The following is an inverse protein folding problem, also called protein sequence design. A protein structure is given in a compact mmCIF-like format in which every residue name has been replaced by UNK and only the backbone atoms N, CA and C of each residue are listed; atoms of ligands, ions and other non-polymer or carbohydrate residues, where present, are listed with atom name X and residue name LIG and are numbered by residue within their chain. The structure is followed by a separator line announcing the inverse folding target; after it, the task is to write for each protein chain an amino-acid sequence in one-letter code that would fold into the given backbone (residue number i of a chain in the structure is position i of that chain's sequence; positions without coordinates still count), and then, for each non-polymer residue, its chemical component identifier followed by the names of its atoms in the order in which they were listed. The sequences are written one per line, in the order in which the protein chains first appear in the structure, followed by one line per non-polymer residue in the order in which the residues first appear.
data_IF_808314420570
#
_entry.id   IF_808314420570
#
_cell.length_a   1.000
_cell.length_b   1.000
_cell.length_c   1.000
_cell.angle_alpha   90.00
_cell.angle_beta   90.00
_cell.angle_gamma   90.00
#
_symmetry.space_group_name_H-M   'P 1'
#
loop_
_entity.id
_entity.type
_entity.pdbx_description
1 polymer ?
#
# COMPACT_ATOMS: atom_id res chain seq x y z
N UNK A 1 -33.39 21.73 44.08
CA UNK A 1 -33.56 20.52 43.25
C UNK A 1 -33.53 21.22 42.19
N UNK A 2 -33.98 22.00 41.61
CA UNK A 2 -34.18 22.30 40.11
C UNK A 2 -32.90 22.56 39.48
N UNK A 3 -32.11 23.29 40.27
CA UNK A 3 -30.54 23.72 39.52
C UNK A 3 -29.82 22.23 39.43
N UNK A 4 -30.38 21.40 40.55
CA UNK A 4 -29.19 20.16 40.29
C UNK A 4 -29.48 19.28 39.51
N UNK A 5 -30.73 19.09 39.09
CA UNK A 5 -31.25 18.70 37.69
C UNK A 5 -31.11 19.02 36.54
N UNK A 6 -31.01 20.91 36.82
CA UNK A 6 -30.46 21.37 34.97
C UNK A 6 -28.79 21.05 34.95
N UNK A 7 -28.19 20.66 36.19
CA UNK A 7 -26.40 20.10 35.88
C UNK A 7 -26.42 19.15 35.30
N UNK A 8 -27.52 18.21 35.82
CA UNK A 8 -27.04 16.75 35.49
C UNK A 8 -27.77 16.57 33.86
N UNK A 9 -28.86 17.37 33.46
CA UNK A 9 -29.31 17.24 32.34
C UNK A 9 -28.05 18.33 30.99
N UNK A 10 -27.35 18.78 31.38
CA UNK A 10 -26.47 19.55 30.73
C UNK A 10 -25.29 18.37 30.22
N UNK A 11 -24.77 17.86 31.43
CA UNK A 11 -23.50 16.60 31.49
C UNK A 11 -23.94 15.76 30.66
N UNK A 12 -25.49 15.21 30.37
CA UNK A 12 -25.57 14.30 29.56
C UNK A 12 -25.51 14.62 28.58
N UNK A 13 -26.40 15.84 28.16
CA UNK A 13 -26.33 16.44 27.07
C UNK A 13 -24.77 16.83 26.15
N UNK A 14 -23.47 17.51 27.08
CA UNK A 14 -22.19 17.47 26.67
C UNK A 14 -21.76 15.77 26.43
N UNK A 15 -21.99 14.91 27.16
CA UNK A 15 -21.22 13.76 27.12
C UNK A 15 -22.25 13.27 25.74
N UNK A 16 -22.94 13.52 25.69
CA UNK A 16 -23.58 12.67 24.09
C UNK A 16 -23.62 13.49 23.05
N UNK A 17 -22.95 14.65 22.97
CA UNK A 17 -22.36 15.32 21.84
C UNK A 17 -21.01 15.00 21.62
N UNK A 18 -20.12 14.97 22.83
CA UNK A 18 -18.82 14.24 22.60
C UNK A 18 -18.69 12.85 22.17
N UNK A 19 -19.88 12.08 22.31
CA UNK A 19 -20.22 10.52 21.44
C UNK A 19 -19.93 11.28 20.46
N UNK A 20 -20.91 11.82 19.71
CA UNK A 20 -21.34 12.23 18.46
C UNK A 20 -20.04 12.73 17.72
N UNK A 21 -19.12 13.42 18.50
CA UNK A 21 -18.18 13.93 17.16
C UNK A 21 -17.16 12.45 17.32
N UNK A 22 -16.97 11.78 18.26
CA UNK A 22 -16.12 10.38 18.13
C UNK A 22 -16.54 9.48 16.90
N UNK A 23 -18.36 9.69 16.97
CA UNK A 23 -18.46 8.86 15.74
C UNK A 23 -18.17 9.30 14.29
N UNK A 24 -18.19 10.44 14.22
CA UNK A 24 -17.94 11.76 12.95
C UNK A 24 -16.63 11.28 11.98
N UNK A 25 -15.63 10.41 13.25
CA UNK A 25 -14.01 10.53 12.24
C UNK A 25 -13.60 9.13 11.90
N UNK A 26 -15.11 8.41 11.49
CA UNK A 26 -14.44 7.11 10.54
C UNK A 26 -14.65 8.03 9.06
N UNK A 27 -13.65 8.09 8.62
CA UNK A 27 -12.95 8.18 7.18
C UNK A 27 -12.75 6.74 6.88
N UNK A 28 -13.93 6.25 5.79
CA UNK A 28 -13.82 4.91 5.11
C UNK A 28 -12.98 4.99 4.37
N UNK A 29 -11.77 4.56 5.28
CA UNK A 29 -10.47 4.09 4.40
C UNK A 29 -11.14 2.73 3.37
N UNK A 30 -11.21 2.42 2.58
CA UNK A 30 -10.84 1.29 1.81
C UNK A 30 -9.22 1.20 1.67
N UNK A 31 -8.98 -0.02 2.11
CA UNK A 31 -7.83 -0.49 1.49
C UNK A 31 -7.63 -1.75 0.84
N UNK A 32 -6.57 -1.36 -0.34
CA UNK A 32 -6.22 -2.65 -1.37
C UNK A 32 -4.76 -3.29 -0.26
N UNK A 33 -4.55 -4.64 -1.18
CA UNK A 33 -3.30 -5.29 -1.07
C UNK A 33 -2.61 -5.37 -2.47
N UNK A 34 -1.47 -4.82 -2.36
CA UNK A 34 -0.25 -5.38 -3.56
C UNK A 34 0.79 -6.49 -3.21
N UNK A 35 0.65 -7.74 -3.44
CA UNK A 35 1.56 -8.32 -3.48
C UNK A 35 2.93 -9.06 -4.31
N UNK A 36 3.56 -8.71 -3.94
CA UNK A 36 5.08 -8.75 -4.27
C UNK A 36 5.65 -10.23 -4.29
N UNK A 37 5.63 -11.33 -5.31
CA UNK A 37 6.14 -12.52 -5.43
C UNK A 37 6.81 -12.57 -6.26
N UNK A 38 8.22 -13.72 -5.92
CA UNK A 38 9.23 -14.18 -6.62
C UNK A 38 8.47 -14.79 -8.35
N UNK A 39 9.36 -15.70 -8.90
CA UNK A 39 9.01 -16.08 -10.00
C UNK A 39 8.06 -17.62 -9.86
N UNK A 40 8.77 -18.25 -8.35
CA UNK A 40 8.32 -19.58 -7.83
C UNK A 40 6.97 -19.50 -7.23
N UNK A 41 6.34 -18.02 -7.07
CA UNK A 41 5.20 -17.50 -6.49
C UNK A 41 5.31 -17.13 -4.85
N UNK A 42 6.95 -17.24 -4.61
CA UNK A 42 6.69 -17.26 -3.14
C UNK A 42 6.39 -15.61 -2.53
N UNK A 43 6.25 -15.10 -2.04
CA UNK A 43 5.80 -14.15 -1.64
C UNK A 43 7.22 -12.89 -0.62
N UNK A 44 7.87 -12.26 -1.73
CA UNK A 44 8.55 -11.50 -0.81
C UNK A 44 8.36 -10.12 -0.18
N UNK A 45 7.13 -9.65 -0.49
CA UNK A 45 6.62 -8.01 0.11
C UNK A 45 4.96 -7.97 -0.12
N UNK A 46 4.41 -7.55 1.05
CA UNK A 46 3.18 -7.15 0.81
C UNK A 46 3.05 -5.95 1.59
N UNK A 47 2.03 -5.35 0.63
CA UNK A 47 1.97 -3.56 0.97
C UNK A 47 0.49 -3.32 0.68
N UNK A 48 -0.14 -2.48 1.80
CA UNK A 48 -1.25 -1.89 2.04
C UNK A 48 -1.92 -0.46 1.77
N UNK A 49 -2.37 -0.33 0.61
CA UNK A 49 -2.48 1.22 0.48
C UNK A 49 -4.49 1.73 0.41
N UNK A 50 -4.28 2.74 0.06
CA UNK A 50 -5.62 3.63 0.79
C UNK A 50 -6.17 3.11 -0.61
N UNK A 51 -7.48 3.35 -0.96
CA UNK A 51 -8.17 3.62 -2.67
C UNK A 51 -7.70 5.13 -2.86
N UNK A 52 -7.36 5.38 -4.10
CA UNK A 52 -7.08 6.38 -4.37
C UNK A 52 -5.79 7.11 -3.98
N UNK A 53 -4.46 6.41 -3.36
CA UNK A 53 -3.69 7.10 -2.87
C UNK A 53 -2.73 6.96 -4.16
N UNK A 54 -1.77 7.89 -3.94
CA UNK A 54 -0.55 8.18 -4.93
C UNK A 54 0.55 7.54 -5.01
N UNK A 55 0.76 7.01 -6.14
CA UNK A 55 2.05 5.79 -6.17
C UNK A 55 3.42 6.18 -5.62
N UNK A 56 3.80 7.51 -5.13
CA UNK A 56 4.67 8.27 -4.86
C UNK A 56 4.91 7.47 -2.75
N UNK A 57 3.80 6.88 -2.70
CA UNK A 57 3.81 6.23 -1.22
C UNK A 57 3.97 4.88 -1.14
N UNK A 58 4.08 4.02 -2.00
CA UNK A 58 3.77 2.78 -2.04
C UNK A 58 5.54 2.35 -2.35
N UNK A 59 5.96 2.07 -0.68
CA UNK A 59 7.42 1.67 -1.32
C UNK A 59 7.59 0.01 -1.93
N UNK A 60 8.40 0.27 -3.29
CA UNK A 60 8.78 -1.47 -3.99
C UNK A 60 9.71 -1.86 -3.54
N UNK A 61 9.25 -3.66 -2.95
CA UNK A 61 10.87 -4.20 -2.25
C UNK A 61 11.52 -4.34 -3.75
N UNK A 62 12.99 -4.58 -3.17
CA UNK A 62 13.95 -4.89 -4.10
C UNK A 62 13.47 -6.31 -4.56
N UNK A 63 13.87 -6.79 -6.19
CA UNK A 63 13.62 -7.77 -6.51
C UNK A 63 14.60 -8.73 -6.87
N UNK A 64 14.15 -10.10 -6.29
CA UNK A 64 15.40 -11.05 -6.16
C UNK A 64 16.69 -10.93 -7.16
N UNK A 65 17.41 -11.20 -7.11
CA UNK A 65 18.85 -11.18 -8.58
C UNK A 65 18.51 -12.96 -8.83
N UNK A 66 19.19 -12.99 -10.01
CA UNK A 66 19.09 -13.77 -11.09
C UNK A 66 20.09 -13.85 -11.91
N UNK A 67 20.96 -14.97 -11.75
CA UNK A 67 21.79 -15.27 -12.81
C UNK A 67 21.80 -15.18 -13.98
N UNK A 68 22.88 -14.74 -14.75
CA UNK A 68 22.19 -13.98 -16.55
C UNK A 68 21.47 -13.54 -16.57
N UNK A 69 20.27 -12.69 -16.00
CA UNK A 69 19.34 -12.12 -16.07
C UNK A 69 19.33 -10.51 -15.45
N UNK A 70 18.58 -9.84 -15.89
CA UNK A 70 18.69 -8.27 -15.22
C UNK A 70 17.31 -7.99 -15.40
N UNK A 71 17.32 -7.63 -13.65
CA UNK A 71 15.54 -7.43 -13.21
C UNK A 71 15.29 -6.13 -14.25
N UNK A 72 14.08 -6.01 -14.53
CA UNK A 72 13.54 -5.01 -15.70
C UNK A 72 12.21 -4.01 -15.13
N UNK A 73 11.88 -4.43 -14.23
CA UNK A 73 10.67 -3.80 -13.67
C UNK A 73 9.44 -5.00 -12.81
N UNK A 74 8.54 -4.63 -12.80
CA UNK A 74 7.14 -5.67 -11.83
C UNK A 74 6.20 -5.70 -12.84
N UNK A 75 5.44 -6.69 -13.25
CA UNK A 75 4.53 -7.79 -13.92
C UNK A 75 3.61 -6.03 -14.18
N UNK A 76 3.28 -5.15 -13.34
CA UNK A 76 2.35 -4.17 -13.20
C UNK A 76 2.92 -2.94 -13.39
N UNK A 77 2.48 -2.19 -14.20
CA UNK A 77 3.07 -0.88 -14.49
C UNK A 77 2.09 0.05 -13.32
N UNK A 78 3.05 0.61 -11.95
CA UNK A 78 2.49 1.76 -11.30
C UNK A 78 2.22 2.67 -11.58
N UNK A 79 2.62 3.30 -12.94
CA UNK A 79 3.55 4.78 -13.46
C UNK A 79 2.22 5.68 -13.30
N UNK A 80 1.21 4.82 -13.90
CA UNK A 80 -0.17 5.46 -14.24
C UNK A 80 -0.98 5.41 -13.14
N UNK A 81 -1.56 4.80 -12.92
CA UNK A 81 -2.55 4.58 -11.13
C UNK A 81 -2.60 3.14 -10.24
N UNK A 82 -2.68 3.82 -9.49
CA UNK A 82 -2.82 2.61 -8.12
C UNK A 82 -4.04 1.61 -8.62
N UNK A 83 -3.73 0.51 -8.70
CA UNK A 83 -5.37 -0.32 -8.85
C UNK A 83 -6.09 -0.35 -7.67
N UNK A 84 -7.45 -0.28 -7.50
CA UNK A 84 -8.74 -0.90 -6.90
C UNK A 84 -9.07 -1.76 -6.29
N UNK A 85 -7.86 -2.85 -6.64
CA UNK A 85 -8.31 -4.88 -6.00
C UNK A 85 -7.26 -4.74 -5.87
N UNK A 86 -7.09 -5.99 -4.83
CA UNK A 86 -6.08 -6.72 -4.32
C UNK A 86 -5.12 -7.56 -5.64
N UNK A 87 -4.16 -7.52 -5.75
CA UNK A 87 -3.62 -8.16 -6.73
C UNK A 87 -1.70 -8.59 -6.52
N UNK A 88 -1.23 -9.82 -7.40
CA UNK A 88 -0.24 -10.18 -7.16
C UNK A 88 0.83 -9.26 -8.12
N UNK A 89 2.36 -9.00 -7.68
CA UNK A 89 2.81 -8.61 -8.83
C UNK A 89 4.25 -9.70 -8.93
N UNK A 90 4.64 -9.91 -10.45
CA UNK A 90 6.14 -10.87 -10.69
C UNK A 90 7.11 -9.91 -11.01
N UNK A 91 8.13 -10.33 -10.77
CA UNK A 91 9.57 -9.28 -10.93
C UNK A 91 9.31 -10.10 -12.56
N UNK A 92 9.80 -9.17 -13.65
CA UNK A 92 10.06 -9.17 -15.23
C UNK A 92 11.22 -9.21 -14.98
N UNK A 93 12.21 -10.00 -15.95
CA UNK A 93 13.55 -10.35 -16.12
C UNK A 93 14.19 -10.21 -17.37
N UNK A 94 15.01 -9.37 -18.13
CA UNK A 94 15.59 -9.72 -19.27
C UNK A 94 17.10 -10.36 -19.42
N UNK A 95 17.27 -11.29 -20.01
CA UNK A 95 18.39 -12.55 -20.33
C UNK A 95 19.93 -11.17 -20.71
N UNK A 96 20.87 -11.02 -19.69
CA UNK A 96 22.02 -10.40 -20.15
C UNK A 96 23.00 -10.81 -21.16
N UNK A 97 22.52 -10.58 -22.06
CA UNK A 97 23.73 -10.82 -23.00
C UNK A 97 24.78 -9.70 -22.96
N UNK A 98 26.11 -10.13 -22.28
CA UNK A 98 26.97 -9.11 -22.37
C UNK A 98 27.86 -9.82 -23.07
N UNK A 99 28.58 -8.67 -24.31
CA UNK A 99 28.74 -8.98 -25.36
C UNK A 99 30.59 -8.95 -24.87
N UNK A 100 31.33 -9.80 -24.51
CA UNK A 100 32.56 -9.87 -24.12
C UNK A 100 33.53 -8.97 -25.19
N UNK A 101 33.41 -7.59 -25.23
CA UNK A 101 34.87 -7.52 -25.81
C UNK A 101 36.34 -7.21 -25.84
N UNK A 102 36.53 -8.68 -26.15
CA UNK A 102 38.03 -9.12 -26.16
C UNK A 102 38.89 -8.13 -27.26
N UNK A 103 39.39 -7.37 -26.39
CA UNK A 103 40.23 -6.01 -26.87
C UNK A 103 41.29 -6.93 -26.63
N UNK A 104 41.66 -7.34 -27.83
CA UNK A 104 43.61 -8.17 -28.72
C UNK A 104 43.95 -6.96 -28.36
N UNK A 105 45.36 -6.53 -27.89
CA UNK A 105 45.91 -5.77 -27.98
C UNK A 105 47.47 -6.35 -28.61
#
# INVERSE_FOLDING_TARGET
MKSIVMVLTLLVVAMMYTLQISQTQATSLHLHEITFADTNGDVIHTERFAEGSFFLEVNMPEAPEREGFVFVGWSYDFSKSMPNFDMIVYPQYMHSEFLVVTTFA
#
